data_IF_428607636416
#
_entry.id   IF_428607636416
#
_cell.length_a   1.000
_cell.length_b   1.000
_cell.length_c   1.000
_cell.angle_alpha   90.00
_cell.angle_beta   90.00
_cell.angle_gamma   90.00
#
_symmetry.space_group_name_H-M   'P 1'
#
loop_
_entity.id
_entity.type
_entity.pdbx_description
1 polymer ?
#
# COMPACT_ATOMS: atom_id res chain seq x y z
N UNK A 1 17.81 -0.22 18.71
CA UNK A 1 17.41 0.79 17.94
C UNK A 1 15.48 0.68 18.13
N UNK A 2 15.25 1.74 17.52
CA UNK A 2 13.64 2.04 17.93
C UNK A 2 13.00 1.46 17.01
N UNK A 3 11.47 0.77 17.03
CA UNK A 3 10.86 0.48 15.90
C UNK A 3 9.83 1.91 15.32
N UNK A 4 10.45 2.97 15.99
CA UNK A 4 9.96 4.52 16.03
C UNK A 4 10.67 5.38 14.88
N UNK A 5 11.88 4.63 14.63
CA UNK A 5 12.82 5.30 13.77
C UNK A 5 12.20 4.65 12.41
N UNK A 6 11.74 4.03 11.88
CA UNK A 6 11.06 3.54 10.48
C UNK A 6 9.47 3.72 10.46
N UNK A 7 9.26 4.29 9.14
CA UNK A 7 8.41 4.25 8.60
C UNK A 7 7.92 3.32 7.65
N UNK A 8 6.58 3.05 6.86
CA UNK A 8 5.30 2.08 5.64
C UNK A 8 5.18 3.42 5.36
N UNK A 9 5.42 3.32 3.78
CA UNK A 9 4.74 4.35 2.92
C UNK A 9 3.66 3.74 2.19
N UNK A 10 2.26 4.27 2.29
CA UNK A 10 1.27 4.22 1.64
C UNK A 10 0.64 4.39 0.21
N UNK A 11 1.28 3.75 -0.67
CA UNK A 11 1.15 3.85 -1.87
C UNK A 11 -0.18 3.55 -3.05
N UNK A 12 -0.96 4.21 -3.52
CA UNK A 12 -2.35 4.11 -3.90
C UNK A 12 -2.28 3.95 -5.02
N UNK A 13 -2.90 3.41 -5.74
CA UNK A 13 -3.00 2.93 -7.23
C UNK A 13 -4.25 3.37 -8.07
N UNK A 14 -4.30 4.16 -8.84
CA UNK A 14 -5.77 4.95 -9.51
C UNK A 14 -5.12 5.26 -11.33
N UNK A 15 -6.18 5.97 -11.90
CA UNK A 15 -5.52 6.29 -13.28
C UNK A 15 -6.91 7.52 -13.27
N UNK A 16 -6.23 8.32 -14.56
CA UNK A 16 -6.82 10.07 -14.79
C UNK A 16 -8.23 9.69 -15.03
N UNK A 17 -8.03 8.21 -16.05
CA UNK A 17 -9.21 8.59 -16.60
C UNK A 17 -11.14 8.45 -16.01
N UNK A 18 -10.65 8.24 -14.38
CA UNK A 18 -11.55 8.55 -12.88
C UNK A 18 -11.77 10.25 -13.32
N UNK A 19 -11.13 11.22 -13.46
CA UNK A 19 -11.67 12.77 -13.62
C UNK A 19 -10.75 12.69 -11.59
N UNK A 20 -10.62 14.54 -12.04
CA UNK A 20 -10.10 15.05 -10.85
C UNK A 20 -10.95 14.59 -9.35
N UNK A 21 -12.29 14.76 -9.16
CA UNK A 21 -13.14 14.74 -8.14
C UNK A 21 -12.61 13.33 -7.09
N UNK A 22 -12.85 12.49 -8.37
CA UNK A 22 -12.57 10.74 -8.18
C UNK A 22 -11.29 11.31 -7.02
N UNK A 23 -10.42 11.32 -8.10
CA UNK A 23 -8.90 10.84 -7.73
C UNK A 23 -8.71 11.77 -6.16
N UNK A 24 -9.31 13.11 -5.62
CA UNK A 24 -9.35 13.82 -4.71
C UNK A 24 -10.10 12.81 -3.50
N UNK A 25 -11.15 12.05 -3.77
CA UNK A 25 -11.72 10.87 -3.10
C UNK A 25 -10.88 9.98 -2.75
N UNK A 26 -10.17 9.59 -3.72
CA UNK A 26 -9.12 8.22 -3.27
C UNK A 26 -7.92 9.02 -2.55
N UNK A 27 -7.61 9.93 -2.84
CA UNK A 27 -6.34 10.62 -1.95
C UNK A 27 -6.85 10.82 -0.02
N UNK A 28 -8.31 11.27 -0.19
CA UNK A 28 -8.84 11.51 0.89
C UNK A 28 -9.28 10.54 1.88
N UNK A 29 -9.89 9.49 1.49
CA UNK A 29 -10.17 8.02 1.75
C UNK A 29 -8.38 7.78 2.36
N UNK A 30 -7.68 7.35 1.05
CA UNK A 30 -6.09 7.20 1.41
C UNK A 30 -6.08 7.73 3.11
N UNK A 31 -5.86 8.92 3.15
CA UNK A 31 -5.19 9.91 4.34
C UNK A 31 -5.79 9.29 5.41
N UNK A 32 -7.52 9.51 5.47
CA UNK A 32 -8.10 8.89 6.58
C UNK A 32 -7.89 7.38 7.13
N UNK A 33 -7.42 6.66 5.91
CA UNK A 33 -7.37 5.37 6.55
C UNK A 33 -5.80 5.31 7.06
N UNK A 34 -4.98 6.09 6.13
CA UNK A 34 -3.63 6.10 7.11
C UNK A 34 -3.41 6.74 8.60
N UNK A 35 -4.22 8.30 9.09
CA UNK A 35 -4.55 8.79 9.97
C UNK A 35 -5.37 7.53 11.32
N UNK A 36 -6.14 6.90 10.77
CA UNK A 36 -6.91 5.97 11.57
C UNK A 36 -5.85 4.51 11.84
N UNK A 37 -4.95 4.25 10.96
CA UNK A 37 -4.51 3.08 11.63
C UNK A 37 -2.89 3.67 12.30
N UNK A 38 -2.51 4.66 12.05
CA UNK A 38 -1.96 5.52 13.25
C UNK A 38 -2.62 5.75 14.14
N UNK A 39 -4.20 6.13 14.75
CA UNK A 39 -4.44 6.49 15.28
C UNK A 39 -4.75 5.08 16.76
N UNK A 40 -5.34 3.91 15.91
CA UNK A 40 -5.50 2.71 16.51
C UNK A 40 -4.10 2.17 17.74
N UNK A 41 -3.16 2.53 17.35
CA UNK A 41 -2.44 2.01 18.57
C UNK A 41 -1.54 0.27 18.25
N UNK A 42 -2.27 0.08 17.28
CA UNK A 42 -1.75 -1.57 17.17
C UNK A 42 -0.79 -1.95 16.13
N UNK A 43 0.01 -0.53 15.49
CA UNK A 43 0.72 -0.83 14.37
C UNK A 43 2.19 -0.36 15.29
N UNK A 44 3.46 -0.63 14.94
CA UNK A 44 4.70 -1.08 15.85
C UNK A 44 5.46 0.46 15.17
N UNK A 45 5.29 0.91 13.58
CA UNK A 45 6.00 2.28 12.81
C UNK A 45 5.11 2.38 12.35
N UNK A 46 4.97 4.01 12.05
CA UNK A 46 4.07 5.21 11.57
C UNK A 46 3.79 4.53 10.11
N UNK A 47 2.56 5.03 9.90
CA UNK A 47 2.39 4.69 8.43
C UNK A 47 2.21 6.06 7.67
N UNK A 48 2.82 6.32 6.07
CA UNK A 48 2.70 7.99 5.65
C UNK A 48 2.34 7.49 4.05
N UNK A 49 0.86 8.25 3.78
CA UNK A 49 0.42 8.27 2.75
C UNK A 49 0.95 9.16 1.84
N UNK A 50 1.10 8.56 1.07
CA UNK A 50 2.81 9.52 -0.30
C UNK A 50 1.92 9.70 -1.27
N UNK A 51 1.52 8.73 -1.92
CA UNK A 51 0.52 9.35 -2.91
C UNK A 51 -0.39 8.77 -4.06
N UNK A 52 -1.28 8.70 -4.67
CA UNK A 52 -2.34 8.46 -5.40
C UNK A 52 -1.29 7.98 -6.93
N UNK A 53 -0.75 7.49 -7.33
CA UNK A 53 -0.14 6.95 -8.16
C UNK A 53 -0.93 6.85 -9.44
N UNK A 54 -0.77 7.33 -10.70
CA UNK A 54 -1.78 7.28 -11.85
C UNK A 54 -0.45 6.75 -12.96
N UNK A 55 0.17 6.90 -13.15
CA UNK A 55 1.34 6.71 -14.43
C UNK A 55 2.85 5.88 -13.84
N UNK A 56 3.08 5.38 -14.65
CA UNK A 56 4.19 4.50 -14.25
C UNK A 56 5.51 5.60 -14.16
N UNK A 57 5.56 6.47 -14.26
CA UNK A 57 6.68 7.68 -13.69
C UNK A 57 6.16 7.66 -12.38
N UNK A 58 5.20 8.06 -11.87
CA UNK A 58 4.59 8.42 -10.41
C UNK A 58 4.97 7.37 -9.92
N UNK A 59 4.69 6.08 -9.69
CA UNK A 59 4.94 4.82 -9.53
C UNK A 59 6.54 4.26 -9.24
N UNK A 60 7.13 5.11 -10.46
CA UNK A 60 8.72 4.28 -10.48
C UNK A 60 8.90 5.39 -9.71
N UNK A 61 9.12 6.76 -9.62
CA UNK A 61 9.63 8.13 -8.87
C UNK A 61 9.59 7.71 -7.27
N UNK A 62 8.25 7.64 -7.09
CA UNK A 62 7.98 7.00 -5.34
C UNK A 62 8.85 5.67 -4.96
N UNK A 63 8.77 4.34 -5.57
CA UNK A 63 9.12 3.44 -5.60
C UNK A 63 10.93 3.58 -5.10
N UNK A 64 11.22 4.41 -6.21
CA UNK A 64 12.86 5.00 -6.13
C UNK A 64 13.33 5.70 -4.86
N UNK A 65 12.01 6.86 -4.67
CA UNK A 65 12.18 7.50 -3.68
C UNK A 65 12.55 6.50 -2.43
N UNK A 66 11.89 5.52 -1.62
CA UNK A 66 11.48 5.04 -0.86
C UNK A 66 12.96 4.01 -1.06
N UNK A 67 13.45 3.64 -1.86
CA UNK A 67 14.73 2.63 -2.06
C UNK A 67 15.83 3.40 -1.43
N UNK A 68 15.91 4.82 -1.16
CA UNK A 68 17.13 6.08 -0.76
C UNK A 68 16.71 6.25 0.34
N UNK A 69 15.53 6.49 0.59
CA UNK A 69 15.06 6.58 1.85
C UNK A 69 15.08 5.51 3.10
N UNK A 70 16.48 6.07 4.22
CA UNK A 70 16.63 4.90 4.92
C UNK A 70 15.71 4.52 6.54
N UNK A 71 14.65 6.10 6.52
CA UNK A 71 13.21 5.57 7.43
C UNK A 71 12.28 4.60 6.80
N UNK A 72 12.09 4.83 5.30
CA UNK A 72 11.53 3.75 4.97
C UNK A 72 11.58 2.35 5.07
N UNK A 73 10.89 1.49 5.97
CA UNK A 73 11.00 -0.11 5.90
C UNK A 73 10.88 -1.01 4.88
N UNK A 74 9.73 -0.49 4.25
CA UNK A 74 8.82 -1.14 3.02
C UNK A 74 7.34 -0.15 2.80
N UNK A 75 6.85 -0.71 1.68
CA UNK A 75 5.69 0.24 0.78
C UNK A 75 4.13 -0.80 1.24
N UNK A 76 3.61 0.07 1.12
CA UNK A 76 1.95 -0.53 1.55
C UNK A 76 1.31 -0.20 0.22
N UNK A 77 1.00 -1.00 -0.56
CA UNK A 77 0.14 -0.75 -1.69
C UNK A 77 -1.65 -1.00 -1.81
N UNK A 78 -2.28 -0.08 -2.40
CA UNK A 78 -3.73 -0.48 -2.25
C UNK A 78 -4.10 0.35 -3.51
N UNK A 79 -5.61 -0.35 -3.81
CA UNK A 79 -6.30 -0.16 -5.17
C UNK A 79 -7.40 0.27 -4.65
N UNK A 80 -8.07 1.75 -5.21
CA UNK A 80 -9.28 1.98 -4.65
C UNK A 80 -10.74 1.90 -5.52
N UNK A 81 -9.43 2.42 -6.50
CA UNK A 81 -10.30 2.20 -7.86
C UNK A 81 -9.37 1.23 -8.38
N UNK A 82 -9.83 1.16 -9.46
CA UNK A 82 -9.13 0.28 -10.67
C UNK A 82 -7.78 1.14 -11.05
N UNK A 83 -6.21 0.07 -10.73
CA UNK A 83 -5.06 0.40 -11.01
C UNK A 83 -4.59 -0.29 -11.85
N UNK A 84 -4.56 0.12 -13.34
CA UNK A 84 -3.96 -0.82 -14.28
C UNK A 84 -2.33 -1.25 -13.95
N UNK A 85 -2.69 -2.45 -13.73
CA UNK A 85 -1.01 -3.06 -12.58
C UNK A 85 0.16 -3.37 -13.62
N UNK A 86 -0.32 -3.47 -15.02
CA UNK A 86 1.15 -3.03 -15.84
C UNK A 86 1.72 -1.90 -15.44
N UNK A 87 1.05 -0.61 -15.24
CA UNK A 87 1.99 0.95 -14.66
C UNK A 87 3.11 0.32 -13.71
N UNK A 88 2.92 -0.77 -12.90
CA UNK A 88 4.00 -0.83 -11.87
C UNK A 88 4.92 -1.73 -11.90
N UNK A 89 4.76 -2.71 -13.52
CA UNK A 89 6.02 -3.87 -13.48
C UNK A 89 7.43 -2.76 -13.35
N UNK A 90 7.64 -1.53 -14.19
CA UNK A 90 9.06 -0.87 -13.75
C UNK A 90 9.37 -0.86 -12.67
N UNK A 91 8.10 0.04 -11.43
CA UNK A 91 8.16 0.45 -10.21
C UNK A 91 8.83 -1.14 -9.23
N UNK A 92 7.92 -2.08 -9.31
CA UNK A 92 8.16 -3.15 -9.08
C UNK A 92 10.17 -3.94 -9.18
N UNK A 93 10.01 -3.59 -10.69
CA UNK A 93 11.62 -4.05 -10.67
C UNK A 93 12.83 -3.45 -10.08
N UNK A 94 12.41 -2.01 -10.02
CA UNK A 94 13.31 -1.79 -9.22
C UNK A 94 13.05 -1.70 -7.31
N UNK A 95 12.02 -2.42 -6.77
CA UNK A 95 12.10 -2.32 -6.03
C UNK A 95 12.92 -3.02 -4.80
N UNK A 96 13.52 -2.68 -3.81
CA UNK A 96 14.41 -3.11 -3.31
C UNK A 96 14.08 -3.23 -1.69
N UNK A 97 13.04 -2.75 -1.28
CA UNK A 97 12.27 -2.75 0.08
C UNK A 97 10.89 -3.84 -0.01
N UNK A 98 10.99 -4.31 1.43
CA UNK A 98 9.80 -4.87 1.54
C UNK A 98 8.39 -4.54 1.00
N UNK A 99 7.73 -5.50 0.77
CA UNK A 99 6.11 -5.22 -0.05
C UNK A 99 5.22 -5.74 0.68
N UNK A 100 4.16 -5.19 0.87
CA UNK A 100 2.77 -5.65 1.34
C UNK A 100 1.31 -5.21 0.26
N UNK A 101 1.10 -5.92 -0.42
CA UNK A 101 -0.23 -5.50 -1.01
C UNK A 101 -1.55 -4.98 0.23
N UNK A 102 -1.85 -4.14 0.42
CA UNK A 102 -3.68 -4.61 1.49
C UNK A 102 -4.94 -4.34 0.79
N UNK A 103 -5.11 -5.75 0.20
CA UNK A 103 -6.11 -6.10 -0.33
C UNK A 103 -7.77 -5.87 0.44
N UNK A 104 -8.43 -5.04 0.65
CA UNK A 104 -9.08 -4.31 1.67
C UNK A 104 -10.06 -3.48 0.42
N UNK A 105 -11.46 -3.06 0.73
CA UNK A 105 -12.41 -2.22 0.42
C UNK A 105 -12.22 -1.17 1.42
N UNK A 106 -12.67 0.24 1.25
CA UNK A 106 -12.91 1.54 1.96
C UNK A 106 -14.07 1.63 3.09
N UNK A 107 -15.50 1.14 2.10
CA UNK A 107 -16.28 0.68 2.60
C UNK A 107 -16.96 -0.55 3.21
N UNK A 108 -16.96 -0.88 4.52
CA UNK A 108 -17.26 -1.89 5.44
C UNK A 108 -18.96 -2.57 4.44
N UNK A 109 -19.23 -1.82 4.12
CA UNK A 109 -20.54 -2.18 3.78
C UNK A 109 -20.85 -2.02 2.56
N UNK A 110 -21.89 -2.69 1.49
CA UNK A 110 -22.46 -2.59 0.13
C UNK A 110 -23.46 -1.85 0.58
N UNK A 111 -23.70 -0.37 -0.12
CA UNK A 111 -25.26 0.26 0.09
C UNK A 111 -26.01 -0.09 -0.97
N UNK A 112 -26.74 -1.06 -0.12
CA UNK A 112 -27.99 -1.53 -1.17
C UNK A 112 -28.68 -0.59 -1.90
N UNK A 113 -29.06 0.64 -1.25
CA UNK A 113 -29.74 1.39 -2.08
C UNK A 113 -29.29 2.70 -3.43
N UNK A 114 -27.78 2.53 -2.83
CA UNK A 114 -27.23 3.53 -3.42
C UNK A 114 -25.97 3.25 -4.64
N UNK A 115 -26.19 1.84 -5.00
CA UNK A 115 -25.20 1.04 -5.95
C UNK A 115 -25.53 1.51 -7.21
N UNK A 116 -24.29 2.55 -7.97
CA UNK A 116 -24.62 3.13 -9.24
C UNK A 116 -23.64 2.82 -9.69
N UNK A 117 -23.32 3.15 -10.64
CA UNK A 117 -21.63 2.99 -11.73
C UNK A 117 -20.72 3.87 -10.94
N UNK A 118 -21.28 5.09 -10.73
CA UNK A 118 -19.97 6.36 -9.80
C UNK A 118 -19.63 5.44 -8.88
N UNK A 119 -20.38 4.79 -7.57
CA UNK A 119 -20.06 3.39 -7.02
C UNK A 119 -19.22 2.82 -6.76
N UNK A 120 -19.17 1.89 -7.95
CA UNK A 120 -18.92 0.81 -9.46
C UNK A 120 -17.47 1.11 -9.06
N UNK A 121 -17.30 2.29 -9.76
CA UNK A 121 -16.05 2.85 -10.22
C UNK A 121 -15.39 3.67 -9.45
N UNK A 122 -15.51 4.33 -8.48
CA UNK A 122 -14.77 4.59 -6.98
C UNK A 122 -14.66 3.37 -6.15
N UNK A 123 -15.32 1.43 -6.02
CA UNK A 123 -15.00 0.73 -5.14
C UNK A 123 -14.49 -0.40 -6.24
N UNK A 124 -13.79 -0.54 -6.69
CA UNK A 124 -13.29 -1.29 -8.03
C UNK A 124 -11.58 -1.86 -6.88
N UNK A 125 -11.61 -1.97 -5.99
CA UNK A 125 -10.52 -2.71 -5.19
C UNK A 125 -10.37 -3.87 -5.63
N UNK A 126 -10.71 -5.06 -5.15
CA UNK A 126 -11.24 -5.84 -6.06
C UNK A 126 -10.73 -6.94 -7.60
N UNK A 127 -10.85 -5.98 -7.80
CA UNK A 127 -10.76 -5.46 -9.36
C UNK A 127 -9.29 -5.44 -9.43
N UNK A 128 -8.67 -4.24 -9.07
CA UNK A 128 -7.05 -4.36 -9.35
C UNK A 128 -6.10 -5.35 -8.23
N UNK A 129 -6.89 -5.38 -7.23
CA UNK A 129 -6.24 -6.02 -6.60
C UNK A 129 -5.82 -7.72 -7.72
N UNK A 130 -6.43 -8.04 -8.12
CA UNK A 130 -6.20 -9.38 -9.09
C UNK A 130 -5.02 -9.38 -10.28
N UNK A 131 -4.99 -7.93 -10.58
CA UNK A 131 -3.89 -8.00 -11.47
C UNK A 131 -3.02 -7.25 -11.32
N UNK A 132 -3.05 -6.92 -9.66
CA UNK A 132 -1.84 -6.51 -8.79
C UNK A 132 -1.30 -7.74 -8.33
N UNK A 133 -2.15 -8.77 -8.05
CA UNK A 133 -1.35 -10.03 -7.92
C UNK A 133 -0.80 -10.77 -8.70
N UNK A 134 -1.42 -10.57 -9.79
CA UNK A 134 -0.65 -11.33 -10.95
C UNK A 134 0.65 -10.36 -11.32
N UNK A 135 0.63 -9.64 -11.74
CA UNK A 135 2.17 -9.00 -12.28
C UNK A 135 3.03 -9.38 -11.10
N UNK A 136 2.53 -9.37 -9.57
CA UNK A 136 3.71 -9.69 -8.64
C UNK A 136 3.83 -11.01 -8.61
N UNK A 137 3.14 -11.94 -8.97
CA UNK A 137 3.36 -13.45 -9.19
C UNK A 137 4.09 -13.47 -10.48
N UNK A 138 4.17 -13.25 -11.45
CA UNK A 138 4.61 -12.71 -13.03
C UNK A 138 6.31 -12.53 -12.46
N UNK A 139 6.47 -11.77 -12.00
CA UNK A 139 7.47 -10.65 -11.42
C UNK A 139 8.59 -12.00 -10.43
N UNK A 140 7.95 -12.44 -9.93
CA UNK A 140 8.33 -13.76 -8.75
C UNK A 140 8.60 -12.78 -7.39
N UNK A 141 8.06 -11.67 -7.37
CA UNK A 141 8.52 -10.30 -6.21
C UNK A 141 7.80 -11.48 -4.63
N UNK A 142 9.14 -11.09 -4.05
CA UNK A 142 8.77 -11.63 -2.53
C UNK A 142 7.92 -10.27 -2.18
N UNK A 143 6.71 -11.02 -1.69
CA UNK A 143 5.50 -10.12 -1.31
C UNK A 143 4.41 -10.76 -0.14
N UNK A 144 4.04 -9.48 0.61
CA UNK A 144 3.01 -10.13 1.66
C UNK A 144 1.61 -9.34 0.75
N UNK A 145 0.36 -10.19 1.05
CA UNK A 145 -0.42 -9.94 1.20
C UNK A 145 -1.88 -10.11 2.37
N UNK A 146 -2.34 -8.98 2.19
CA UNK A 146 -3.34 -8.86 3.97
C UNK A 146 -4.92 -8.76 2.87
N UNK A 147 -5.24 -9.26 3.28
CA UNK A 147 -7.35 -9.09 2.71
C UNK A 147 -7.64 -9.46 4.09
N UNK A 148 -9.05 -8.14 3.76
CA UNK A 148 -9.54 -8.05 4.92
C UNK A 148 -9.97 -6.62 5.09
N UNK A 149 -11.02 -6.43 5.45
CA UNK A 149 -11.07 -4.90 5.85
C UNK A 149 -10.21 -4.24 7.04
N UNK A 150 -9.59 -3.03 6.91
CA UNK A 150 -8.75 -2.67 7.01
C UNK A 150 -9.20 -2.03 8.44
N UNK A 151 -10.24 -2.01 9.07
CA UNK A 151 -10.51 -1.57 10.45
C UNK A 151 -10.37 -2.94 11.54
N UNK A 152 -10.46 -3.71 10.70
CA UNK A 152 -10.39 -5.26 11.46
C UNK A 152 -9.25 -5.35 12.48
N UNK A 153 -9.15 -5.85 13.84
CA UNK A 153 -8.09 -6.00 14.68
C UNK A 153 -7.40 -6.91 13.84
N UNK A 154 -7.72 -7.87 13.54
CA UNK A 154 -7.23 -9.34 12.94
C UNK A 154 -6.48 -8.63 11.66
N UNK A 155 -6.74 -7.62 11.03
CA UNK A 155 -5.42 -7.37 9.88
C UNK A 155 -4.51 -6.32 10.23
N UNK A 156 -4.99 -5.46 11.06
CA UNK A 156 -3.99 -4.31 11.86
C UNK A 156 -3.10 -5.48 12.26
N UNK A 157 -2.77 -6.21 13.29
CA UNK A 157 -2.28 -7.14 13.71
C UNK A 157 -1.37 -7.69 13.11
N UNK A 158 -2.06 -8.24 11.68
CA UNK A 158 -1.10 -9.20 10.32
C UNK A 158 -0.18 -8.07 9.90
N UNK A 159 -0.54 -6.79 9.64
CA UNK A 159 0.16 -5.59 9.38
C UNK A 159 1.30 -5.45 10.16
N UNK A 160 0.60 -5.13 11.44
CA UNK A 160 2.08 -4.81 12.28
C UNK A 160 2.81 -6.04 12.85
N UNK A 161 2.26 -7.38 12.28
CA UNK A 161 3.61 -8.64 12.40
C UNK A 161 4.50 -8.36 10.86
N UNK A 162 3.67 -8.08 10.06
CA UNK A 162 4.99 -7.91 8.49
C UNK A 162 6.10 -6.57 8.67
N UNK A 163 4.93 -5.51 9.41
CA UNK A 163 5.71 -4.27 9.88
C UNK A 163 7.24 -4.69 10.65
N UNK A 164 7.28 -5.63 11.61
CA UNK A 164 7.97 -6.07 12.65
C UNK A 164 9.04 -6.65 11.81
N UNK A 165 8.82 -7.67 10.79
CA UNK A 165 9.49 -8.56 9.57
C UNK A 165 10.30 -7.67 8.95
N UNK A 166 9.77 -6.45 8.21
CA UNK A 166 10.36 -5.88 7.31
C UNK A 166 11.37 -4.76 7.93
N UNK A 167 11.34 -4.76 9.45
CA UNK A 167 11.92 -3.88 10.00
C UNK A 167 13.44 -4.35 10.19
N UNK A 168 12.85 -5.94 10.41
CA UNK A 168 14.25 -7.15 11.05
C UNK A 168 15.11 -7.38 9.76
N UNK A 169 14.67 -6.96 8.26
CA UNK A 169 14.97 -7.32 6.93
C UNK A 169 15.56 -5.63 6.92
N UNK A 170 15.79 -4.30 7.35
CA UNK A 170 16.14 -3.23 6.67
C UNK A 170 17.38 -3.21 7.87
N UNK A 171 17.00 -3.72 9.43
CA UNK A 171 18.19 -3.76 10.62
C UNK A 171 19.60 -4.73 10.37
N UNK A 172 18.65 -5.90 9.33
CA UNK A 172 19.78 -6.78 9.21
C UNK A 172 21.00 -6.40 7.88
N UNK A 173 20.49 -5.59 7.38
CA UNK A 173 21.30 -4.85 6.00
C UNK A 173 22.44 -4.45 6.99
N UNK A 174 22.05 -3.77 8.21
CA UNK A 174 23.28 -2.96 8.57
C UNK A 174 24.38 -3.08 9.61
N UNK A 175 23.77 -5.04 10.02
CA UNK A 175 24.27 -5.73 10.86
C UNK A 175 25.84 -6.05 10.58
N UNK A 176 26.77 -5.64 11.73
CA UNK A 176 28.49 -5.74 11.60
C UNK A 176 28.56 -6.76 12.34
N UNK A 177 29.30 -7.96 12.21
CA UNK A 177 29.73 -9.36 12.68
C UNK A 177 31.09 -9.29 13.37
N UNK A 178 31.20 -9.04 14.43
CA UNK A 178 32.60 -8.99 14.74
C UNK A 178 33.32 -10.24 14.94
N UNK A 179 34.40 -10.94 14.13
CA UNK A 179 34.68 -12.43 14.18
C UNK A 179 36.22 -12.39 15.13
#
# INVERSE_FOLDING_TARGET
MSLKNYEFWFVVGSQFLYGPEVLETVAARAQEMVDELNASGSLPCKVVYKVTAKTNKEITDVVREANYDKKCAGIITWCHTFSPSKMWINGFVDLQKPYCHLATQYNTEIPNDEIDMDFMNLNQAAHGDREHGFIAARLRMPRKVIAGHWTKDSVRARLGDWMRSAVGVAVSKELKVMR
#
